data_IF_454640865714
#
_entry.id   IF_454640865714
#
_cell.length_a   1.000
_cell.length_b   1.000
_cell.length_c   1.000
_cell.angle_alpha   90.00
_cell.angle_beta   90.00
_cell.angle_gamma   90.00
#
_symmetry.space_group_name_H-M   'P 1'
#
loop_
_entity.id
_entity.type
_entity.pdbx_description
1 polymer ?
#
# COMPACT_ATOMS: atom_id res chain seq x y z
N UNK A 1 21.11 -14.62 6.97
CA UNK A 1 20.99 -13.24 6.99
C UNK A 1 22.14 -12.53 6.86
N UNK A 2 23.15 -12.63 7.52
CA UNK A 2 24.22 -11.01 8.03
C UNK A 2 25.32 -11.21 6.62
N UNK A 3 25.41 -12.75 6.08
CA UNK A 3 26.03 -12.75 4.66
C UNK A 3 25.46 -12.37 3.62
N UNK A 4 24.36 -12.62 3.33
CA UNK A 4 23.45 -12.02 2.48
C UNK A 4 23.23 -10.63 2.29
N UNK A 5 23.00 -9.54 3.57
CA UNK A 5 23.14 -8.71 4.04
C UNK A 5 24.40 -7.81 3.00
N UNK A 6 25.68 -8.70 3.39
CA UNK A 6 26.36 -8.14 3.27
C UNK A 6 27.37 -8.24 1.59
N UNK A 7 26.35 -9.23 1.10
CA UNK A 7 26.89 -9.59 -0.30
C UNK A 7 25.80 -8.20 -1.20
N UNK A 8 24.64 -8.14 -0.59
CA UNK A 8 23.77 -6.93 -1.40
C UNK A 8 24.42 -5.70 -1.50
N UNK A 9 24.91 -5.83 -0.46
CA UNK A 9 25.76 -4.17 0.21
C UNK A 9 26.93 -3.97 -0.64
N UNK A 10 27.50 -5.38 -0.75
CA UNK A 10 29.12 -5.71 -1.81
C UNK A 10 28.70 -5.29 -3.29
N UNK A 11 27.24 -5.84 -4.08
CA UNK A 11 27.05 -5.50 -4.94
C UNK A 11 26.40 -4.82 -5.65
N UNK A 12 26.18 -3.79 -4.78
CA UNK A 12 25.01 -2.43 -4.64
C UNK A 12 26.10 -1.18 -4.21
N UNK A 13 26.82 -1.12 -3.25
CA UNK A 13 27.39 -0.40 -2.61
C UNK A 13 26.31 0.70 -2.04
N UNK A 14 25.46 -0.12 -1.51
CA UNK A 14 24.21 0.77 -1.15
C UNK A 14 23.65 0.01 0.13
N UNK A 15 24.05 0.20 1.20
CA UNK A 15 23.20 0.44 2.66
C UNK A 15 21.53 0.12 2.93
N UNK A 16 21.17 1.98 1.95
CA UNK A 16 19.88 1.94 1.70
C UNK A 16 19.11 1.05 0.79
N UNK A 17 19.68 0.27 -0.43
CA UNK A 17 18.96 -0.43 -0.81
C UNK A 17 19.08 -2.16 -0.07
N UNK A 18 20.20 -2.39 0.64
CA UNK A 18 20.21 -3.35 1.88
C UNK A 18 18.87 -2.70 2.86
N UNK A 19 18.35 -2.17 3.40
CA UNK A 19 16.96 -1.49 4.21
C UNK A 19 15.92 -2.04 3.54
N UNK A 20 15.72 -1.73 2.33
CA UNK A 20 14.72 -2.07 1.36
C UNK A 20 14.54 -3.52 1.47
N UNK A 21 15.73 -3.99 0.96
CA UNK A 21 15.36 -5.46 0.84
C UNK A 21 14.94 -6.56 2.27
N UNK A 22 15.73 -5.55 3.29
CA UNK A 22 15.06 -6.84 4.99
C UNK A 22 13.57 -6.24 4.57
N UNK A 23 13.25 -5.05 4.63
CA UNK A 23 11.54 -4.96 4.73
C UNK A 23 10.74 -5.68 3.87
N UNK A 24 11.35 -5.87 2.45
CA UNK A 24 10.32 -6.28 1.14
C UNK A 24 10.57 -7.79 0.91
N UNK A 25 11.79 -7.91 1.41
CA UNK A 25 11.88 -9.51 0.61
C UNK A 25 11.00 -10.87 1.70
N UNK A 26 10.27 -10.07 3.00
CA UNK A 26 9.31 -11.46 3.66
C UNK A 26 7.90 -10.99 2.73
N UNK A 27 7.54 -10.22 1.60
CA UNK A 27 6.61 -10.22 0.60
C UNK A 27 6.67 -11.15 -0.61
N UNK A 28 7.79 -11.53 -0.95
CA UNK A 28 8.26 -12.34 -1.96
C UNK A 28 8.47 -13.93 -1.67
N UNK A 29 8.30 -14.63 -2.86
CA UNK A 29 8.28 -15.67 -2.32
C UNK A 29 10.11 -16.81 -2.14
N UNK A 30 10.95 -15.73 -2.76
CA UNK A 30 12.42 -15.79 -2.74
C UNK A 30 12.83 -14.50 -3.03
N UNK A 31 14.23 -14.48 -2.27
CA UNK A 31 15.00 -13.42 -2.42
C UNK A 31 14.93 -12.65 -3.51
N UNK A 32 15.61 -13.74 -4.37
CA UNK A 32 15.93 -13.23 -5.91
C UNK A 32 15.18 -12.68 -6.72
N UNK A 33 13.69 -13.09 -6.72
CA UNK A 33 12.56 -12.11 -7.18
C UNK A 33 12.69 -10.65 -6.15
N UNK A 34 12.50 -10.80 -4.79
CA UNK A 34 12.75 -9.57 -4.45
C UNK A 34 13.69 -7.95 -5.08
N UNK A 35 15.16 -8.80 -4.73
CA UNK A 35 16.26 -8.25 -5.59
C UNK A 35 15.81 -7.66 -6.71
N UNK A 36 15.34 -8.44 -7.60
CA UNK A 36 14.95 -8.19 -9.33
C UNK A 36 14.30 -6.86 -9.10
N UNK A 37 12.92 -7.13 -8.03
CA UNK A 37 11.94 -5.96 -8.21
C UNK A 37 12.77 -4.56 -7.68
N UNK A 38 13.48 -4.39 -6.68
CA UNK A 38 13.97 -3.34 -5.82
C UNK A 38 15.41 -2.76 -7.65
N UNK A 39 15.80 -3.96 -7.67
CA UNK A 39 16.83 -3.50 -9.15
C UNK A 39 16.02 -2.39 -10.30
N UNK A 40 14.61 -3.06 -10.56
CA UNK A 40 13.82 -2.99 -11.91
C UNK A 40 13.51 -1.04 -11.11
N UNK A 41 13.35 -0.93 -10.13
CA UNK A 41 12.66 0.32 -9.49
C UNK A 41 14.03 1.48 -9.66
N UNK A 42 15.41 0.95 -9.32
CA UNK A 42 16.64 1.95 -9.39
C UNK A 42 17.18 2.04 -10.86
N UNK A 43 16.85 0.98 -11.45
CA UNK A 43 17.61 0.80 -12.42
C UNK A 43 16.99 1.55 -14.10
N UNK A 44 15.85 2.04 -13.62
CA UNK A 44 15.18 2.84 -14.80
C UNK A 44 16.12 3.92 -15.60
N UNK A 45 17.14 4.25 -15.21
CA UNK A 45 18.05 4.95 -15.78
C UNK A 45 19.80 4.27 -15.51
N UNK A 46 20.39 4.66 -16.44
CA UNK A 46 22.03 4.05 -16.53
C UNK A 46 22.32 5.41 -15.08
N UNK A 47 23.20 5.31 -14.03
CA UNK A 47 23.89 5.43 -12.62
C UNK A 47 24.69 6.47 -13.29
N UNK A 48 25.19 6.24 -14.68
CA UNK A 48 26.26 7.01 -15.44
C UNK A 48 25.91 8.72 -15.97
N UNK A 49 24.74 8.57 -15.87
CA UNK A 49 23.69 9.72 -16.71
C UNK A 49 23.94 10.84 -15.11
N UNK A 50 23.67 10.33 -14.12
CA UNK A 50 23.45 11.39 -12.63
C UNK A 50 24.28 11.38 -11.82
N UNK A 51 25.68 11.15 -12.38
CA UNK A 51 26.77 11.49 -11.58
C UNK A 51 27.45 12.58 -11.97
N UNK A 52 26.76 13.05 -13.39
CA UNK A 52 27.64 14.03 -14.04
C UNK A 52 26.22 15.40 -14.61
N UNK A 53 25.35 15.47 -13.47
CA UNK A 53 24.43 16.23 -13.58
C UNK A 53 24.83 17.45 -12.58
N UNK A 54 25.08 18.93 -13.23
CA UNK A 54 25.50 19.61 -12.54
C UNK A 54 24.22 20.84 -12.06
N UNK A 55 23.02 20.81 -12.48
CA UNK A 55 21.79 21.51 -12.15
C UNK A 55 21.02 20.58 -11.53
N UNK A 56 20.26 20.86 -10.53
CA UNK A 56 19.14 20.14 -9.74
C UNK A 56 17.98 21.55 -9.60
N UNK A 57 17.30 21.30 -10.22
CA UNK A 57 16.17 22.68 -10.22
C UNK A 57 15.21 21.73 -8.52
N UNK A 58 15.35 22.42 -7.98
CA UNK A 58 14.82 22.03 -6.82
C UNK A 58 13.38 22.06 -6.27
N UNK A 59 12.72 23.01 -7.76
CA UNK A 59 11.25 23.12 -6.86
C UNK A 59 10.59 21.76 -8.26
N UNK A 60 10.98 21.34 -9.41
CA UNK A 60 10.71 20.45 -10.59
C UNK A 60 11.53 19.28 -10.69
N UNK A 61 12.93 19.00 -9.65
CA UNK A 61 13.49 18.40 -9.72
C UNK A 61 13.93 17.47 -11.11
N UNK A 62 14.23 18.80 -11.80
CA UNK A 62 14.83 18.54 -13.35
C UNK A 62 16.13 18.21 -13.55
N UNK A 63 16.89 17.27 -13.99
CA UNK A 63 17.90 17.34 -14.50
C UNK A 63 18.45 17.49 -15.79
N UNK A 64 19.44 18.47 -15.86
CA UNK A 64 20.15 18.55 -17.20
C UNK A 64 21.59 18.04 -17.25
N UNK A 65 21.36 16.93 -17.99
CA UNK A 65 22.92 16.07 -18.37
C UNK A 65 23.87 17.15 -19.04
N UNK A 66 25.42 16.42 -19.23
CA UNK A 66 26.11 17.39 -20.05
C UNK A 66 25.79 17.60 -21.36
N UNK A 67 24.80 17.07 -22.06
CA UNK A 67 24.72 17.01 -23.18
C UNK A 67 23.41 18.02 -23.44
N UNK A 68 22.89 18.53 -22.23
CA UNK A 68 21.39 19.36 -22.23
C UNK A 68 20.34 18.70 -22.40
N UNK A 69 20.50 16.96 -22.00
CA UNK A 69 18.99 16.67 -22.12
C UNK A 69 18.79 16.68 -20.79
N UNK A 70 16.91 16.79 -21.03
CA UNK A 70 16.00 16.99 -19.66
C UNK A 70 15.56 15.99 -19.35
N UNK A 71 16.16 15.03 -18.53
CA UNK A 71 15.70 14.53 -17.44
C UNK A 71 14.63 14.69 -16.57
N UNK A 72 13.03 14.44 -16.41
CA UNK A 72 12.10 14.12 -15.94
C UNK A 72 12.21 13.73 -14.63
N UNK A 73 11.28 14.47 -13.64
CA UNK A 73 10.72 13.37 -12.00
C UNK A 73 10.46 12.18 -12.20
N UNK A 74 10.32 11.86 -13.26
CA UNK A 74 9.30 10.59 -13.51
C UNK A 74 10.62 9.20 -12.75
N UNK A 75 12.38 9.56 -13.18
CA UNK A 75 13.14 8.52 -13.27
C UNK A 75 13.35 7.89 -11.77
N UNK A 76 12.56 8.80 -10.44
CA UNK A 76 12.57 9.02 -9.08
C UNK A 76 11.60 8.23 -8.72
N UNK A 77 10.85 8.19 -9.35
CA UNK A 77 9.12 8.03 -8.76
C UNK A 77 9.32 7.00 -8.26
N UNK A 78 9.21 5.75 -9.01
CA UNK A 78 9.12 4.02 -8.44
C UNK A 78 10.43 3.88 -7.19
N UNK A 79 11.26 4.90 -6.76
CA UNK A 79 12.07 4.97 -5.71
C UNK A 79 11.32 5.74 -4.83
N UNK A 80 10.61 6.82 -4.86
CA UNK A 80 9.78 7.40 -4.00
C UNK A 80 8.47 6.93 -3.72
N UNK A 81 7.73 5.72 -4.28
CA UNK A 81 6.79 4.81 -4.16
C UNK A 81 7.65 3.48 -3.13
N UNK A 82 8.61 3.11 -2.98
CA UNK A 82 9.19 2.06 -2.58
C UNK A 82 9.15 3.13 -1.37
N UNK A 83 10.16 4.45 -0.70
CA UNK A 83 10.41 4.89 0.13
C UNK A 83 9.01 4.71 0.68
N UNK A 84 8.32 5.17 0.49
CA UNK A 84 6.59 5.50 1.07
C UNK A 84 5.88 4.55 1.81
N UNK A 85 5.78 3.41 0.63
CA UNK A 85 5.61 2.10 1.10
C UNK A 85 5.93 1.82 2.51
N UNK A 86 7.35 2.06 2.59
CA UNK A 86 8.46 1.13 3.91
C UNK A 86 8.15 2.48 5.02
N UNK A 87 7.90 3.52 4.63
CA UNK A 87 8.18 4.52 5.76
C UNK A 87 6.76 4.14 6.58
N UNK A 88 5.23 4.50 5.47
CA UNK A 88 4.23 4.48 5.92
C UNK A 88 3.71 3.01 6.87
N UNK A 89 4.01 1.50 6.53
CA UNK A 89 3.85 0.24 6.96
C UNK A 89 4.68 0.91 8.19
N UNK A 90 6.00 1.03 8.53
CA UNK A 90 6.72 1.12 9.73
C UNK A 90 6.10 2.06 10.60
N UNK A 91 5.44 2.98 10.21
CA UNK A 91 4.97 4.08 11.62
C UNK A 91 3.71 3.13 11.52
N UNK A 92 2.83 2.72 10.51
CA UNK A 92 1.73 2.20 11.01
C UNK A 92 2.19 0.89 12.05
N UNK A 93 2.90 -0.12 11.89
CA UNK A 93 3.68 -0.34 13.20
C UNK A 93 3.90 0.03 14.44
N UNK A 94 4.45 1.15 14.31
CA UNK A 94 5.15 1.96 15.23
C UNK A 94 3.93 2.85 16.45
N UNK A 95 2.80 2.77 15.51
CA UNK A 95 1.77 3.00 16.45
C UNK A 95 1.09 2.11 17.48
N UNK A 96 1.10 1.02 17.39
CA UNK A 96 0.81 0.27 18.16
C UNK A 96 1.64 0.42 19.77
N UNK A 97 3.19 0.92 19.42
CA UNK A 97 4.13 0.89 20.90
C UNK A 97 3.64 2.78 21.32
N UNK A 98 2.77 3.31 20.86
CA UNK A 98 2.26 4.86 21.39
C UNK A 98 0.86 4.67 21.90
N UNK A 99 0.53 3.54 21.72
CA UNK A 99 -1.31 3.42 21.91
C UNK A 99 -2.07 1.91 21.62
N UNK A 100 -2.13 1.32 22.93
CA UNK A 100 -2.71 0.27 22.56
C UNK A 100 -4.19 0.02 22.00
N UNK A 101 -4.29 -0.81 20.95
CA UNK A 101 -5.47 -0.49 20.54
C UNK A 101 -6.16 0.07 19.73
N UNK A 102 -4.72 0.65 19.13
CA UNK A 102 -4.57 1.91 17.80
C UNK A 102 -4.86 1.22 16.24
N UNK A 103 -5.49 0.47 16.11
CA UNK A 103 -5.50 -0.53 14.75
C UNK A 103 -6.09 0.51 13.98
N UNK A 104 -7.06 1.58 13.91
CA UNK A 104 -7.48 2.61 13.15
C UNK A 104 -6.32 3.74 13.08
N UNK A 105 -5.35 4.01 13.55
CA UNK A 105 -4.53 4.58 13.33
C UNK A 105 -3.25 4.03 11.81
N UNK A 106 -3.29 2.76 12.11
CA UNK A 106 -2.56 2.00 11.20
C UNK A 106 -3.53 2.25 10.15
N UNK A 107 -4.69 1.72 10.09
CA UNK A 107 -5.71 2.15 8.90
C UNK A 107 -5.24 3.93 8.10
N UNK A 108 -5.33 4.63 8.89
CA UNK A 108 -5.02 5.83 8.31
C UNK A 108 -3.56 5.98 7.77
N UNK A 109 -2.45 5.08 8.25
CA UNK A 109 -1.38 4.98 7.55
C UNK A 109 -1.02 4.63 6.47
N UNK A 110 -1.83 3.72 6.17
CA UNK A 110 -1.68 2.84 5.10
C UNK A 110 -2.62 3.61 3.84
N UNK A 111 -3.91 3.87 4.12
CA UNK A 111 -4.59 4.90 3.26
C UNK A 111 -3.98 6.02 2.91
N UNK A 112 -3.38 6.42 3.69
CA UNK A 112 -2.60 7.74 2.94
C UNK A 112 -1.29 7.35 2.48
N UNK A 113 -0.66 6.00 2.66
CA UNK A 113 0.40 5.45 1.62
C UNK A 113 -0.09 5.35 0.42
N UNK A 114 -1.66 4.79 -0.06
CA UNK A 114 -2.43 4.36 -1.22
C UNK A 114 -2.49 5.87 -1.62
N UNK A 115 -2.93 7.12 -0.64
CA UNK A 115 -3.07 8.16 -1.69
C UNK A 115 -1.96 9.09 -2.17
N UNK A 116 -0.89 8.67 -1.48
CA UNK A 116 0.60 9.04 -1.81
C UNK A 116 1.14 8.33 -3.20
N UNK A 117 0.71 7.26 -3.10
CA UNK A 117 1.25 5.97 -4.64
C UNK A 117 0.13 7.02 -5.70
N UNK A 118 -0.67 6.90 -5.04
CA UNK A 118 -1.64 7.60 -6.39
C UNK A 118 -1.18 9.45 -7.16
N UNK A 119 -0.68 9.69 -6.27
CA UNK A 119 -0.72 10.97 -6.25
C UNK A 119 1.19 11.21 -7.82
N UNK A 120 1.77 10.17 -6.43
CA UNK A 120 3.21 9.93 -6.95
C UNK A 120 3.28 9.11 -8.88
N UNK A 121 2.35 8.62 -9.41
CA UNK A 121 2.00 7.81 -10.06
C UNK A 121 1.33 9.17 -11.43
N UNK A 122 1.04 10.73 -11.31
CA UNK A 122 0.36 11.21 -11.54
C UNK A 122 -1.06 10.94 -12.29
N UNK A 123 -1.84 9.48 -11.96
CA UNK A 123 -3.06 9.81 -11.97
C UNK A 123 -3.75 10.97 -11.39
N UNK A 124 -4.60 11.32 -12.57
CA UNK A 124 -5.57 12.53 -11.82
C UNK A 124 -6.43 11.87 -11.43
N UNK A 125 -6.95 12.12 -10.27
CA UNK A 125 -7.73 11.68 -9.24
C UNK A 125 -9.41 12.31 -9.57
N UNK A 126 -10.24 12.09 -10.98
CA UNK A 126 -11.50 12.62 -11.25
C UNK A 126 -12.46 12.32 -10.03
N UNK A 127 -12.08 11.75 -9.25
CA UNK A 127 -12.75 11.53 -8.50
C UNK A 127 -12.03 10.49 -6.82
N UNK A 128 -11.83 11.32 -5.67
CA UNK A 128 -11.13 11.36 -5.04
C UNK A 128 -12.16 10.44 -3.75
N UNK A 129 -13.04 9.78 -3.94
CA UNK A 129 -13.94 8.91 -3.21
C UNK A 129 -13.79 7.29 -3.54
N UNK A 130 -13.47 7.17 -4.95
CA UNK A 130 -13.34 5.71 -5.51
C UNK A 130 -11.41 5.22 -4.89
N UNK A 131 -10.27 5.63 -4.95
CA UNK A 131 -9.10 5.55 -4.89
C UNK A 131 -8.60 4.60 -4.39
N UNK A 132 -9.41 4.02 -3.20
CA UNK A 132 -8.52 3.16 -1.98
C UNK A 132 -9.26 2.13 -2.69
N UNK A 133 -10.50 1.71 -3.10
CA UNK A 133 -11.11 0.57 -3.86
C UNK A 133 -10.88 0.63 -5.02
N UNK A 134 -10.17 1.30 -5.88
CA UNK A 134 -9.50 1.52 -7.64
C UNK A 134 -8.66 1.12 -7.06
N UNK A 135 -7.69 1.11 -6.22
CA UNK A 135 -6.02 0.63 -5.75
C UNK A 135 -5.91 -0.51 -5.50
N UNK A 136 -7.06 -1.31 -4.63
CA UNK A 136 -6.98 -2.56 -4.25
C UNK A 136 -7.67 -3.51 -5.11
N UNK A 137 -8.48 -2.98 -5.90
CA UNK A 137 -9.33 -3.94 -6.90
C UNK A 137 -8.35 -4.20 -8.41
N UNK A 138 -7.26 -3.25 -8.38
CA UNK A 138 -6.20 -3.51 -9.50
C UNK A 138 -5.38 -4.34 -9.09
N UNK A 139 -4.86 -3.74 -7.82
CA UNK A 139 -3.76 -4.10 -7.31
C UNK A 139 -3.11 -5.47 -6.44
N UNK A 140 -4.27 -5.94 -5.78
CA UNK A 140 -4.51 -7.15 -5.57
C UNK A 140 -4.62 -8.56 -5.92
N UNK A 141 -4.21 -9.65 -5.40
CA UNK A 141 -4.13 -10.95 -6.19
C UNK A 141 -5.43 -11.53 -5.73
N UNK A 142 -6.38 -12.33 -6.68
CA UNK A 142 -7.18 -13.04 -6.32
C UNK A 142 -7.12 -13.84 -5.20
N UNK A 143 -6.19 -14.61 -4.85
CA UNK A 143 -5.71 -15.31 -3.96
C UNK A 143 -6.19 -14.67 -2.55
N UNK A 144 -5.22 -13.30 -2.44
CA UNK A 144 -5.25 -12.08 -1.54
C UNK A 144 -7.04 -11.49 -1.19
N UNK A 145 -7.81 -11.84 -2.11
CA UNK A 145 -9.02 -11.25 -2.53
C UNK A 145 -10.43 -12.61 -1.70
N UNK A 146 -9.70 -13.53 -2.40
CA UNK A 146 -10.47 -14.35 -1.73
C UNK A 146 -10.15 -14.80 -0.15
N UNK A 147 -8.91 -14.37 0.26
CA UNK A 147 -8.86 -14.84 1.55
C UNK A 147 -9.82 -13.39 2.48
N UNK A 148 -9.68 -12.30 2.14
CA UNK A 148 -10.54 -11.67 2.77
C UNK A 148 -11.97 -11.61 2.27
N UNK A 149 -12.48 -11.93 1.44
CA UNK A 149 -13.80 -13.12 1.30
C UNK A 149 -14.08 -13.43 2.27
N UNK A 150 -13.42 -14.70 2.66
CA UNK A 150 -13.32 -15.82 3.65
C UNK A 150 -13.29 -15.21 5.04
N UNK A 151 -12.83 -14.15 5.42
CA UNK A 151 -12.17 -14.26 6.68
C UNK A 151 -13.05 -12.23 7.25
N UNK A 152 -14.13 -11.86 6.15
CA UNK A 152 -15.18 -10.63 6.51
C UNK A 152 -15.71 -11.05 5.79
N UNK A 153 -16.80 -10.65 6.68
CA UNK A 153 -18.15 -11.23 6.38
C UNK A 153 -19.47 -10.33 7.40
N UNK A 154 -20.63 -10.03 6.83
CA UNK A 154 -21.48 -9.83 7.13
C UNK A 154 -22.42 -10.12 7.68
N UNK A 155 -23.03 -9.68 9.31
CA UNK A 155 -23.79 -10.72 9.90
C UNK A 155 -25.17 -10.12 10.40
N UNK A 156 -25.85 -9.59 9.10
CA UNK A 156 -26.90 -9.27 9.40
C UNK A 156 -28.36 -9.97 8.96
N UNK A 157 -28.93 -10.76 10.07
CA UNK A 157 -29.79 -11.76 9.93
C UNK A 157 -29.48 -13.30 8.71
N UNK A 158 -28.72 -12.88 8.22
CA UNK A 158 -28.81 -13.79 6.85
C UNK A 158 -27.16 -15.33 6.69
N UNK A 159 -27.80 -16.41 7.03
CA UNK A 159 -26.50 -17.15 6.45
C UNK A 159 -25.28 -16.52 5.44
N UNK A 160 -24.28 -15.80 5.84
CA UNK A 160 -23.18 -15.26 4.88
C UNK A 160 -22.42 -16.18 4.19
N UNK A 161 -23.19 -16.65 2.72
CA UNK A 161 -21.65 -16.86 1.94
C UNK A 161 -20.78 -15.64 1.48
N UNK A 162 -19.73 -16.32 1.42
CA UNK A 162 -18.58 -15.46 0.85
C UNK A 162 -18.45 -14.34 -0.43
N UNK A 163 -19.21 -13.06 -0.72
CA UNK A 163 -19.67 -12.65 -2.33
C UNK A 163 -18.43 -11.90 -2.20
N UNK A 164 -18.49 -11.55 -4.06
CA UNK A 164 -17.62 -10.73 -4.50
C UNK A 164 -17.64 -9.18 -3.83
N UNK A 165 -19.09 -9.00 -3.24
CA UNK A 165 -18.73 -7.92 -2.52
C UNK A 165 -18.48 -7.41 -1.19
N UNK A 166 -18.07 -8.81 -0.27
CA UNK A 166 -17.42 -8.96 0.68
C UNK A 166 -15.85 -8.15 0.64
N UNK A 167 -15.31 -8.30 -0.44
CA UNK A 167 -13.75 -7.69 0.22
C UNK A 167 -14.01 -5.87 -0.29
N UNK A 168 -15.21 -5.51 -1.32
CA UNK A 168 -15.59 -4.14 -1.68
C UNK A 168 -15.99 -4.05 -0.46
N UNK A 169 -16.61 -4.29 0.72
CA UNK A 169 -17.32 -4.06 1.96
C UNK A 169 -16.21 -3.82 2.74
N UNK A 170 -15.09 -4.53 2.79
CA UNK A 170 -13.77 -4.35 3.62
C UNK A 170 -13.24 -3.30 3.25
N UNK A 171 -13.08 -3.27 2.08
CA UNK A 171 -11.99 -1.87 1.48
C UNK A 171 -13.05 -0.35 2.09
N UNK A 172 -14.63 -0.51 1.96
CA UNK A 172 -15.52 0.62 2.29
C UNK A 172 -15.17 0.90 3.74
N UNK A 173 -15.83 -0.67 4.23
CA UNK A 173 -15.52 -0.32 5.50
C UNK A 173 -13.95 0.40 6.64
N UNK A 174 -12.55 0.02 5.58
CA UNK A 174 -11.50 0.80 6.03
C UNK A 174 -11.57 2.33 5.56
N UNK A 175 -11.90 2.45 4.80
CA UNK A 175 -12.17 3.66 4.08
C UNK A 175 -13.14 4.94 5.04
N UNK A 176 -14.13 3.88 5.64
CA UNK A 176 -15.17 4.87 6.26
C UNK A 176 -14.28 5.23 7.79
N UNK A 177 -13.73 3.74 8.55
CA UNK A 177 -12.90 3.99 9.56
C UNK A 177 -11.99 5.17 9.29
N UNK A 178 -10.92 5.11 8.66
CA UNK A 178 -10.25 6.29 8.06
C UNK A 178 -10.68 7.63 8.19
N UNK A 179 -11.65 7.57 7.72
CA UNK A 179 -12.72 9.39 7.59
C UNK A 179 -13.03 9.53 8.91
N UNK A 180 -14.07 8.51 9.88
CA UNK A 180 -14.38 8.81 11.27
C UNK A 180 -13.21 9.11 12.35
N UNK A 181 -11.67 8.49 11.60
CA UNK A 181 -10.53 9.10 12.63
C UNK A 181 -10.12 10.37 12.30
N UNK A 182 -10.15 10.85 11.44
CA UNK A 182 -9.68 11.84 10.42
C UNK A 182 -10.71 13.15 10.75
N UNK A 183 -11.64 13.01 10.68
CA UNK A 183 -12.94 14.20 11.09
C UNK A 183 -13.70 14.39 11.99
N UNK A 184 -14.00 13.01 12.80
CA UNK A 184 -14.52 12.67 14.14
C UNK A 184 -13.53 12.43 15.25
N UNK A 185 -12.59 12.15 15.20
CA UNK A 185 -11.46 11.77 16.16
C UNK A 185 -12.33 10.88 17.14
N UNK A 186 -12.84 9.33 16.28
CA UNK A 186 -13.03 8.42 16.88
C UNK A 186 -11.97 7.17 16.32
N UNK A 187 -11.23 7.00 17.58
CA UNK A 187 -10.47 5.95 17.35
C UNK A 187 -10.56 4.56 17.72
N UNK A 188 -11.61 4.17 18.70
CA UNK A 188 -11.80 3.17 19.31
C UNK A 188 -12.97 2.07 18.77
N UNK A 189 -13.47 2.57 17.97
CA UNK A 189 -14.41 1.61 17.16
C UNK A 189 -14.16 0.48 15.83
N UNK A 190 -12.79 0.26 15.68
CA UNK A 190 -11.80 -0.74 14.92
C UNK A 190 -10.63 -1.21 15.39
N UNK A 191 -10.76 -2.48 14.92
CA UNK A 191 -9.65 -3.75 15.84
C UNK A 191 -9.74 -4.72 14.88
N UNK A 192 -8.23 -5.12 14.61
CA UNK A 192 -8.20 -6.07 13.94
C UNK A 192 -8.09 -7.39 14.84
N UNK A 193 -7.88 -8.45 14.43
CA UNK A 193 -8.33 -9.50 14.91
C UNK A 193 -6.83 -10.10 15.26
N UNK A 194 -6.54 -9.64 16.30
CA UNK A 194 -5.13 -10.18 16.60
C UNK A 194 -4.95 -11.29 17.92
N UNK A 195 -6.17 -11.96 18.24
CA UNK A 195 -6.62 -12.74 19.13
C UNK A 195 -5.63 -14.36 18.44
N UNK A 196 -5.21 -14.75 19.87
CA UNK A 196 -4.98 -16.19 19.75
C UNK A 196 -5.51 -16.83 20.94
N UNK A 197 -6.45 -17.74 20.88
CA UNK A 197 -6.68 -18.37 19.91
C UNK A 197 -8.11 -17.37 19.07
N UNK A 198 -7.78 -17.30 17.66
CA UNK A 198 -8.68 -16.18 16.81
C UNK A 198 -9.98 -16.88 16.91
N UNK A 199 -10.82 -15.60 17.54
CA UNK A 199 -12.15 -15.17 17.77
C UNK A 199 -12.98 -14.34 16.88
N UNK A 200 -13.88 -14.29 16.07
CA UNK A 200 -14.55 -13.42 15.42
C UNK A 200 -14.55 -12.16 16.05
N UNK A 201 -14.54 -11.11 15.64
CA UNK A 201 -14.43 -9.61 16.30
C UNK A 201 -15.71 -9.09 15.52
N UNK A 202 -16.77 -8.96 15.93
CA UNK A 202 -18.17 -7.94 15.18
C UNK A 202 -17.53 -6.44 15.41
N UNK A 203 -17.96 -6.07 14.43
CA UNK A 203 -17.62 -4.04 13.82
C UNK A 203 -18.63 -3.69 13.36
N UNK A 204 -19.55 -2.83 14.37
CA UNK A 204 -20.26 -2.16 13.97
C UNK A 204 -19.67 -0.61 13.26
N UNK A 205 -20.68 -0.80 12.20
CA UNK A 205 -20.31 0.85 11.10
C UNK A 205 -21.03 0.99 10.64
N UNK A 206 -21.37 2.13 10.61
CA UNK A 206 -22.52 3.60 10.17
C UNK A 206 -21.94 3.82 8.28
N UNK A 207 -22.50 2.63 7.50
CA UNK A 207 -21.53 3.01 5.87
C UNK A 207 -22.57 2.80 5.05
N UNK A 208 -22.68 3.46 3.83
CA UNK A 208 -23.42 3.51 2.78
C UNK A 208 -22.58 1.92 1.74
N UNK A 209 -23.46 1.07 1.94
CA UNK A 209 -22.96 0.07 1.36
C UNK A 209 -23.25 -0.45 -0.11
N UNK A 210 -24.55 0.64 -0.54
CA UNK A 210 -24.67 0.95 -1.53
C UNK A 210 -24.26 2.24 -2.36
N UNK A 211 -23.12 2.55 -1.86
CA UNK A 211 -22.13 3.55 -2.03
C UNK A 211 -22.28 4.68 -3.27
N UNK A 212 -22.90 4.05 -4.36
CA UNK A 212 -23.45 4.51 -5.49
C UNK A 212 -25.04 4.76 -5.78
N UNK A 213 -25.52 4.66 -4.85
CA UNK A 213 -27.48 4.94 -4.53
C UNK A 213 -27.23 5.86 -3.36
N UNK A 214 -28.02 6.68 -3.84
CA UNK A 214 -28.15 7.92 -2.92
C UNK A 214 -29.22 7.82 -1.51
N UNK A 215 -28.82 6.69 -0.93
CA UNK A 215 -29.45 5.93 0.05
C UNK A 215 -29.61 6.45 1.40
N UNK A 216 -28.36 6.97 1.77
CA UNK A 216 -27.81 7.47 2.57
C UNK A 216 -27.44 5.83 3.50
N UNK A 217 -26.59 6.41 4.90
CA UNK A 217 -25.87 6.09 5.20
C UNK A 217 -26.05 4.73 6.35
N UNK A 218 -26.61 3.74 6.85
CA UNK A 218 -27.38 2.32 7.43
C UNK A 218 -26.00 1.98 8.63
N UNK A 219 -26.45 1.69 9.93
CA UNK A 219 -25.30 0.58 10.84
C UNK A 219 -25.89 -0.56 10.08
N UNK A 220 -24.30 -1.29 10.03
CA UNK A 220 -24.18 -2.39 9.64
C UNK A 220 -23.16 -3.14 10.54
N UNK A 221 -23.71 -4.43 11.08
CA UNK A 221 -22.56 -5.28 11.55
C UNK A 221 -21.93 -6.53 10.92
N UNK A 222 -20.29 -6.12 10.60
CA UNK A 222 -19.49 -7.02 10.33
C UNK A 222 -18.99 -8.22 10.91
N UNK A 223 -18.17 -9.02 10.91
CA UNK A 223 -17.33 -9.74 11.28
C UNK A 223 -16.01 -10.14 11.07
N UNK A 224 -14.85 -9.59 11.25
CA UNK A 224 -13.94 -9.76 11.14
C UNK A 224 -12.75 -11.11 11.98
N UNK A 225 -12.35 -12.25 11.05
CA UNK A 225 -11.08 -12.98 11.36
C UNK A 225 -9.70 -12.58 10.80
N UNK A 226 -9.27 -10.96 10.06
CA UNK A 226 -8.36 -10.97 9.73
C UNK A 226 -7.60 -10.20 10.77
N UNK A 227 -6.11 -10.46 10.97
CA UNK A 227 -5.13 -9.59 11.65
C UNK A 227 -4.36 -8.88 10.78
N UNK A 228 -4.03 -7.97 11.67
CA UNK A 228 -3.28 -6.76 11.45
C UNK A 228 -1.97 -7.25 9.94
N UNK A 229 -1.44 -8.22 10.31
CA UNK A 229 -0.51 -8.60 9.94
C UNK A 229 -0.31 -8.88 8.19
N UNK A 230 -1.46 -10.00 8.80
CA UNK A 230 -2.02 -10.61 7.16
C UNK A 230 -2.89 -9.60 6.52
N UNK A 231 -3.21 -8.59 7.08
CA UNK A 231 -3.55 -7.41 6.19
C UNK A 231 -2.76 -6.53 5.68
N UNK A 232 -1.76 -6.36 6.50
CA UNK A 232 -0.82 -5.85 6.30
C UNK A 232 0.14 -6.13 4.97
N UNK A 233 0.33 -7.36 5.27
CA UNK A 233 0.85 -8.48 4.31
C UNK A 233 0.54 -7.70 3.05
N UNK A 234 -0.83 -8.73 2.69
CA UNK A 234 -1.94 -8.04 1.64
C UNK A 234 -1.43 -6.63 1.17
N UNK A 235 -1.87 -5.57 2.01
CA UNK A 235 -1.30 -4.00 1.83
C UNK A 235 0.01 -4.25 0.92
N UNK A 236 1.19 -5.05 1.48
CA UNK A 236 2.71 -4.43 0.56
C UNK A 236 2.35 -4.97 -0.40
N UNK A 237 2.02 -6.70 -0.22
CA UNK A 237 2.14 -7.32 -2.18
C UNK A 237 1.12 -6.61 -2.64
N UNK A 238 0.06 -5.63 -2.21
CA UNK A 238 -0.59 -4.74 -3.52
C UNK A 238 -0.03 -3.68 -3.97
N UNK A 239 0.76 -2.96 -2.77
CA UNK A 239 1.79 -1.85 -3.27
C UNK A 239 2.87 -2.20 -4.33
N UNK A 240 3.38 -3.24 -4.06
CA UNK A 240 4.22 -3.98 -5.05
C UNK A 240 4.19 -4.07 -6.31
N UNK A 241 2.57 -4.51 -6.43
CA UNK A 241 2.01 -4.69 -7.70
C UNK A 241 1.74 -3.39 -8.78
N UNK A 242 1.05 -2.49 -7.56
CA UNK A 242 1.10 -1.28 -7.94
C UNK A 242 2.21 -0.80 -8.98
N UNK A 243 3.56 -0.65 -7.93
CA UNK A 243 4.77 -0.55 -8.50
C UNK A 243 5.17 -1.15 -9.67
N UNK A 244 4.94 -2.53 -9.48
CA UNK A 244 5.24 -3.19 -10.84
C UNK A 244 4.47 -2.80 -11.93
N UNK A 245 3.26 -2.24 -12.05
CA UNK A 245 2.21 -1.79 -13.38
C UNK A 245 3.17 -0.45 -13.67
N UNK A 246 3.40 0.52 -12.82
CA UNK A 246 4.16 1.40 -12.99
C UNK A 246 5.16 1.42 -13.91
N UNK A 247 5.86 0.40 -13.69
CA UNK A 247 7.22 0.65 -14.17
C UNK A 247 6.98 -0.19 -15.40
N UNK A 248 5.92 -1.10 -15.64
CA UNK A 248 5.66 -1.67 -16.93
C UNK A 248 4.91 -1.05 -17.54
N UNK A 249 4.30 -0.51 -17.78
CA UNK A 249 3.35 0.90 -18.46
C UNK A 249 4.40 1.88 -18.86
N UNK A 250 5.31 2.49 -18.59
CA UNK A 250 6.05 3.17 -18.39
C UNK A 250 7.21 3.05 -19.88
N UNK A 251 7.73 1.21 -19.73
CA UNK A 251 8.36 0.45 -20.83
C UNK A 251 7.75 0.49 -22.05
N UNK A 252 6.12 0.33 -21.65
CA UNK A 252 5.68 0.10 -22.98
C UNK A 252 4.91 2.09 -23.58
N UNK A 253 5.18 2.86 -22.94
CA UNK A 253 5.36 4.24 -23.92
C UNK A 253 6.44 4.69 -24.18
N UNK A 254 7.86 4.11 -23.94
CA UNK A 254 8.63 4.46 -24.47
C UNK A 254 9.10 3.42 -25.92
N UNK A 255 8.32 2.46 -26.59
CA UNK A 255 8.74 1.85 -27.58
C UNK A 255 8.04 2.13 -28.64
#
# INVERSE_FOLDING_TARGET
MQNQLADIIKRTGSTYLAKLWLFYREYFSNDENCLQFLFDCFMQEPLSTLVDSKMIDKEKLIYQNNNGETFCEDVFTARRMLNSVERFVNVARDTESIRMGGDIFKVVYLVACVESLQQLSGAQNDAKKNILLSFFENNTSEADKDFIRKHFYRNDDEPVNPTEDSFRQFIGVLGEYRNCAAHEGAYWNFCFNNNEPRVPLMLIVNIDLERYTKKGKKEHCFVTEISYKEFEAIFVRSCITFIQNYIGGKKDADT
#
